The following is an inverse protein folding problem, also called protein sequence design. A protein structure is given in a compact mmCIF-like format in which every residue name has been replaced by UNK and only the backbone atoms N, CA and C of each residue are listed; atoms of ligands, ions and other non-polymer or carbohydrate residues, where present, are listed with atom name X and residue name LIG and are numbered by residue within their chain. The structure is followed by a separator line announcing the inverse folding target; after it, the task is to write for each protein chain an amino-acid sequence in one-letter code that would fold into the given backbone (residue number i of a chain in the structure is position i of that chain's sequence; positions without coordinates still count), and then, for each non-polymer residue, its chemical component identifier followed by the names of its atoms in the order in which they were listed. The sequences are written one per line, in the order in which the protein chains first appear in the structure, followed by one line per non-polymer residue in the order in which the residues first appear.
data_IF_145257933168
#
_entry.id   IF_145257933168
#
_cell.length_a   1.000
_cell.length_b   1.000
_cell.length_c   1.000
_cell.angle_alpha   90.00
_cell.angle_beta   90.00
_cell.angle_gamma   90.00
#
_symmetry.space_group_name_H-M   'P 1'
#
loop_
_entity.id
_entity.type
_entity.pdbx_description
1 polymer ?
#
# COMPACT_ATOMS: atom_id res chain seq x y z
N UNK A 1 25.32 6.90 -21.38
CA UNK A 1 24.16 6.37 -20.30
C UNK A 1 23.57 7.59 -19.56
N UNK A 2 24.13 8.65 -19.13
CA UNK A 2 23.46 9.85 -18.56
C UNK A 2 21.50 10.61 -19.44
N UNK A 3 22.25 10.05 -20.74
CA UNK A 3 20.71 10.71 -21.43
C UNK A 3 20.02 9.68 -21.15
N UNK A 4 20.07 8.47 -21.43
CA UNK A 4 19.07 7.54 -21.24
C UNK A 4 18.64 7.55 -19.96
N UNK A 5 19.35 7.81 -19.09
CA UNK A 5 18.74 7.88 -17.59
C UNK A 5 18.05 8.83 -17.04
N UNK A 6 17.90 10.22 -17.89
CA UNK A 6 17.46 11.09 -18.02
C UNK A 6 16.24 11.07 -18.78
N UNK A 7 15.74 10.24 -19.75
CA UNK A 7 14.67 9.78 -20.09
C UNK A 7 13.76 9.35 -19.34
N UNK A 8 14.42 8.42 -18.56
CA UNK A 8 13.43 7.49 -18.08
C UNK A 8 13.23 7.99 -16.52
N UNK A 9 14.13 9.23 -16.08
CA UNK A 9 13.46 10.29 -15.01
C UNK A 9 12.42 11.02 -15.48
N UNK A 10 12.16 11.73 -16.78
CA UNK A 10 11.48 12.68 -17.29
C UNK A 10 9.87 11.81 -17.65
N UNK A 11 10.18 10.32 -17.84
CA UNK A 11 8.87 9.23 -18.08
C UNK A 11 8.27 9.22 -16.78
N UNK A 12 9.14 9.07 -15.77
CA UNK A 12 8.54 8.85 -14.07
C UNK A 12 8.02 10.41 -13.64
N UNK A 13 8.93 11.37 -14.11
CA UNK A 13 7.67 12.48 -13.77
C UNK A 13 6.78 12.78 -14.08
N UNK A 14 6.57 12.67 -15.55
CA UNK A 14 5.76 12.72 -16.46
C UNK A 14 4.44 11.90 -15.39
N UNK A 15 4.91 10.74 -15.40
CA UNK A 15 3.66 9.77 -14.91
C UNK A 15 2.69 10.16 -13.44
N UNK A 16 4.00 10.57 -12.87
CA UNK A 16 3.82 10.96 -11.15
C UNK A 16 2.85 12.48 -11.19
N UNK A 17 3.31 13.36 -12.24
CA UNK A 17 2.55 14.67 -12.32
C UNK A 17 1.00 14.47 -12.63
N UNK A 18 0.42 13.65 -13.89
CA UNK A 18 -0.53 13.19 -14.48
C UNK A 18 -1.06 12.52 -13.33
N UNK A 19 -0.68 11.40 -12.39
CA UNK A 19 -1.42 10.85 -10.84
C UNK A 19 -1.72 11.71 -9.80
N UNK A 20 -0.63 12.51 -9.45
CA UNK A 20 -1.02 13.82 -8.51
C UNK A 20 -2.06 15.19 -8.63
N UNK A 21 -2.57 14.73 -9.85
CA UNK A 21 -3.76 16.21 -9.99
C UNK A 21 -4.80 15.94 -9.26
N UNK A 22 -5.56 16.76 -8.60
CA UNK A 22 -6.85 16.58 -7.59
C UNK A 22 -8.12 16.27 -8.46
N UNK A 23 -8.13 16.32 -9.67
CA UNK A 23 -8.97 15.92 -10.71
C UNK A 23 -9.35 14.94 -11.01
N UNK A 24 -7.42 13.88 -11.25
CA UNK A 24 -8.08 12.41 -11.27
C UNK A 24 -8.44 11.75 -9.88
N UNK A 25 -7.80 12.15 -8.61
CA UNK A 25 -8.62 11.74 -7.17
C UNK A 25 -10.51 11.88 -7.50
N UNK A 26 -10.70 13.05 -8.05
CA UNK A 26 -12.34 12.75 -7.84
C UNK A 26 -12.74 11.99 -9.46
N UNK A 27 -11.98 12.14 -9.96
CA UNK A 27 -12.25 10.71 -11.16
C UNK A 27 -12.16 8.88 -10.64
N UNK A 28 -11.42 9.06 -10.06
CA UNK A 28 -11.25 7.75 -9.38
C UNK A 28 -12.15 7.19 -8.50
N UNK A 29 -12.75 8.56 -7.56
CA UNK A 29 -13.53 8.58 -6.62
C UNK A 29 -14.82 7.84 -7.45
N UNK A 30 -15.40 8.96 -8.79
CA UNK A 30 -16.30 8.64 -9.25
C UNK A 30 -16.36 7.27 -10.49
N UNK A 31 -15.52 7.04 -10.38
CA UNK A 31 -15.24 5.22 -10.62
C UNK A 31 -15.52 4.18 -9.78
N UNK A 32 -15.62 4.50 -9.06
CA UNK A 32 -15.77 3.72 -7.91
C UNK A 32 -16.75 3.55 -6.98
N UNK A 33 -17.65 4.74 -7.31
CA UNK A 33 -19.07 4.96 -6.99
C UNK A 33 -19.70 4.39 -8.20
N UNK A 34 -19.44 4.39 -9.49
CA UNK A 34 -20.10 3.96 -10.63
C UNK A 34 -19.87 2.34 -10.62
N UNK A 35 -18.82 1.92 -10.40
CA UNK A 35 -18.27 0.28 -10.14
C UNK A 35 -19.48 0.02 -9.01
N UNK A 36 -19.56 0.46 -7.99
CA UNK A 36 -20.35 -0.02 -6.80
C UNK A 36 -21.48 0.12 -7.21
N UNK A 37 -22.72 1.03 -8.01
CA UNK A 37 -23.77 1.23 -8.11
C UNK A 37 -23.87 0.16 -9.53
N UNK A 38 -23.19 -0.19 -10.61
CA UNK A 38 -23.26 -0.62 -11.51
C UNK A 38 -23.52 -2.74 -10.73
N UNK A 39 -22.39 -2.85 -9.94
CA UNK A 39 -22.42 -4.19 -9.47
C UNK A 39 -23.64 -4.14 -8.44
N UNK A 40 -24.39 -3.43 -7.78
CA UNK A 40 -25.53 -3.46 -7.14
C UNK A 40 -26.50 -3.61 -8.01
N UNK A 41 -26.44 -2.74 -9.14
CA UNK A 41 -27.69 -3.01 -10.34
C UNK A 41 -27.60 -4.13 -10.94
N UNK A 42 -26.50 -4.78 -11.66
CA UNK A 42 -26.57 -6.10 -12.17
C UNK A 42 -26.88 -7.06 -11.10
N UNK A 43 -26.36 -7.13 -10.00
CA UNK A 43 -26.72 -8.27 -9.03
C UNK A 43 -28.27 -8.14 -8.72
N UNK A 44 -29.03 -7.17 -8.73
CA UNK A 44 -30.60 -6.74 -8.65
C UNK A 44 -31.25 -7.60 -10.06
N UNK A 45 -30.83 -7.08 -11.19
CA UNK A 45 -31.48 -7.24 -12.21
C UNK A 45 -31.00 -8.74 -12.70
N UNK A 46 -30.27 -9.37 -12.14
CA UNK A 46 -29.84 -11.22 -12.16
C UNK A 46 -30.69 -11.69 -11.16
N UNK A 47 -30.99 -11.43 -9.82
CA UNK A 47 -32.27 -11.99 -8.71
C UNK A 47 -33.62 -11.75 -9.50
N UNK A 48 -33.68 -10.67 -10.26
CA UNK A 48 -35.28 -10.52 -11.54
C UNK A 48 -35.66 -11.61 -11.93
N UNK A 49 -34.29 -12.04 -12.76
CA UNK A 49 -34.06 -13.31 -13.76
C UNK A 49 -34.31 -12.50 -15.07
N UNK A 50 -33.82 -11.05 -15.17
CA UNK A 50 -33.47 -10.28 -16.64
C UNK A 50 -32.70 -10.37 -17.52
N UNK A 51 -31.54 -11.24 -16.61
CA UNK A 51 -30.62 -11.18 -17.48
C UNK A 51 -30.13 -12.49 -18.51
N UNK A 52 -29.60 -12.98 -19.18
CA UNK A 52 -29.29 -14.14 -19.73
C UNK A 52 -28.52 -15.13 -19.30
N UNK A 53 -29.35 -16.38 -19.10
CA UNK A 53 -28.52 -17.56 -18.44
C UNK A 53 -26.85 -17.68 -18.29
N UNK A 54 -26.04 -17.13 -19.68
CA UNK A 54 -24.65 -17.45 -19.49
C UNK A 54 -24.06 -15.93 -18.55
N UNK A 55 -24.43 -14.85 -18.45
CA UNK A 55 -24.32 -13.87 -17.87
C UNK A 55 -24.90 -13.67 -16.49
N UNK A 56 -25.98 -14.36 -16.23
CA UNK A 56 -26.51 -14.59 -14.52
C UNK A 56 -25.75 -15.41 -13.54
N UNK A 57 -24.97 -16.70 -14.51
CA UNK A 57 -24.09 -17.73 -13.54
C UNK A 57 -23.02 -16.76 -13.59
N UNK A 58 -22.18 -15.62 -14.06
CA UNK A 58 -21.11 -15.03 -13.61
C UNK A 58 -21.39 -14.15 -12.68
N UNK A 59 -22.59 -13.71 -12.32
CA UNK A 59 -22.84 -12.84 -11.07
C UNK A 59 -22.86 -13.66 -9.81
N UNK A 60 -22.26 -12.77 -8.96
CA UNK A 60 -22.97 -12.82 -7.37
C UNK A 60 -23.92 -13.04 -6.53
N UNK A 61 -24.45 -13.76 -5.94
CA UNK A 61 -26.12 -13.81 -5.67
C UNK A 61 -26.14 -13.18 -4.70
N UNK A 62 -25.66 -12.27 -3.80
CA UNK A 62 -25.14 -11.69 -2.26
C UNK A 62 -24.57 -10.22 -2.98
N UNK A 63 -25.74 -9.14 -2.35
CA UNK A 63 -25.46 -7.76 -2.51
C UNK A 63 -24.66 -7.16 -1.69
N UNK A 64 -23.71 -8.22 -0.51
CA UNK A 64 -22.45 -7.45 -0.20
C UNK A 64 -21.28 -7.86 -1.31
N UNK A 65 -21.31 -8.84 -1.94
CA UNK A 65 -20.39 -8.46 -3.01
C UNK A 65 -20.00 -7.47 -3.70
N UNK A 66 -21.69 -6.27 -4.04
CA UNK A 66 -20.98 -5.27 -4.83
C UNK A 66 -19.87 -4.49 -4.04
N UNK A 67 -19.44 -4.25 -2.46
CA UNK A 67 -19.30 -3.96 -1.30
C UNK A 67 -17.50 -4.37 -1.87
N UNK A 68 -17.47 -5.57 -1.57
CA UNK A 68 -15.98 -6.26 -1.94
C UNK A 68 -15.51 -6.45 -3.17
N UNK A 69 -16.43 -5.38 -4.29
CA UNK A 69 -16.03 -5.47 -5.70
C UNK A 69 -15.23 -4.01 -5.44
N UNK A 70 -16.08 -3.09 -5.13
CA UNK A 70 -15.57 -1.56 -5.29
C UNK A 70 -14.44 -1.59 -4.21
N UNK A 71 -14.42 -2.15 -3.26
CA UNK A 71 -13.03 -2.08 -1.58
C UNK A 71 -11.75 -2.92 -2.66
N UNK A 72 -12.01 -4.03 -3.42
CA UNK A 72 -10.87 -4.34 -4.11
C UNK A 72 -10.38 -3.55 -5.68
N UNK A 73 -11.66 -2.68 -6.60
CA UNK A 73 -11.03 -1.73 -6.82
C UNK A 73 -10.14 -0.95 -6.42
N UNK A 74 -10.41 -0.25 -5.20
CA UNK A 74 -10.26 0.76 -4.43
C UNK A 74 -8.66 0.15 -3.77
N UNK A 75 -8.52 -0.83 -3.68
CA UNK A 75 -7.62 -1.15 -3.28
C UNK A 75 -6.08 -1.34 -4.67
N UNK A 76 -6.73 -1.93 -5.68
CA UNK A 76 -5.99 -1.89 -7.02
C UNK A 76 -5.75 -0.33 -7.38
N UNK A 77 -6.18 1.00 -6.77
CA UNK A 77 -6.18 2.20 -7.04
C UNK A 77 -4.77 2.22 -5.89
N UNK A 78 -4.91 2.25 -4.72
CA UNK A 78 -4.06 2.53 -3.68
C UNK A 78 -2.64 1.97 -3.90
N UNK A 79 -2.80 0.65 -4.88
CA UNK A 79 -1.49 -0.01 -5.26
C UNK A 79 -0.69 0.49 -6.14
N UNK A 80 -1.42 1.01 -6.41
CA UNK A 80 -0.82 1.78 -8.18
C UNK A 80 -0.76 3.15 -7.13
N UNK A 81 -1.05 3.83 -6.46
CA UNK A 81 -0.76 4.93 -6.09
C UNK A 81 0.87 4.83 -5.19
N UNK A 82 1.07 3.15 -4.76
CA UNK A 82 1.85 3.18 -4.11
C UNK A 82 3.37 3.06 -4.89
N UNK A 83 3.10 2.18 -5.59
CA UNK A 83 4.27 2.65 -7.02
C UNK A 83 5.13 3.43 -7.11
N UNK A 84 4.88 4.76 -6.91
CA UNK A 84 5.09 6.51 -6.99
C UNK A 84 5.71 6.80 -5.54
N UNK A 85 4.71 6.45 -4.62
CA UNK A 85 5.04 6.76 -3.44
C UNK A 85 6.80 6.24 -2.86
N UNK A 86 7.23 4.67 -3.94
CA UNK A 86 8.57 4.28 -3.89
C UNK A 86 9.81 5.44 -4.32
N UNK A 87 9.75 6.50 -4.60
CA UNK A 87 10.61 7.06 -5.72
C UNK A 87 10.62 8.71 -4.93
N UNK A 88 9.64 8.57 -4.06
CA UNK A 88 9.95 9.57 -2.96
C UNK A 88 10.81 9.30 -1.39
N UNK A 89 11.13 10.36 -0.77
CA UNK A 89 12.36 9.85 0.25
C UNK A 89 11.41 9.19 0.83
N UNK A 90 12.36 8.41 1.58
CA UNK A 90 12.24 6.88 2.49
C UNK A 90 10.91 7.37 3.64
N UNK A 91 11.69 7.90 4.34
CA UNK A 91 10.91 8.28 5.64
C UNK A 91 9.67 9.12 5.71
N UNK A 92 9.50 10.16 4.44
CA UNK A 92 8.01 10.49 4.22
C UNK A 92 7.02 9.23 3.99
N UNK A 93 7.59 8.60 2.88
CA UNK A 93 6.98 7.73 2.24
C UNK A 93 6.30 6.19 3.31
N UNK A 94 7.24 6.44 4.36
CA UNK A 94 6.79 4.80 5.70
C UNK A 94 6.22 5.91 5.96
N UNK A 95 5.70 6.67 6.44
CA UNK A 95 4.39 7.23 7.78
C UNK A 95 3.24 7.51 6.59
N UNK A 96 3.43 8.17 5.17
CA UNK A 96 2.06 7.53 4.03
C UNK A 96 1.56 6.46 3.90
N UNK A 97 2.70 5.06 3.99
CA UNK A 97 2.33 3.99 3.88
C UNK A 97 1.57 3.23 4.96
N UNK A 98 1.87 3.50 6.32
CA UNK A 98 1.04 3.49 6.89
C UNK A 98 -0.19 4.59 7.69
N UNK A 99 -0.56 5.53 7.12
CA UNK A 99 -1.93 5.67 6.98
C UNK A 99 -2.38 5.10 6.06
N UNK A 100 -2.28 4.74 4.44
CA UNK A 100 -2.88 4.06 3.64
C UNK A 100 -3.11 2.56 4.56
N UNK A 101 -2.12 2.16 5.04
CA UNK A 101 -2.04 0.70 5.64
C UNK A 101 -3.51 0.83 6.60
N UNK A 102 -3.43 1.81 7.31
CA UNK A 102 -4.51 2.20 8.68
C UNK A 102 -5.87 2.13 7.90
N UNK A 103 -6.16 3.01 6.87
CA UNK A 103 -7.33 3.04 6.08
C UNK A 103 -8.05 1.60 5.62
N UNK A 104 -6.72 0.60 4.67
CA UNK A 104 -7.12 -0.44 4.34
C UNK A 104 -7.49 -1.41 5.24
N UNK A 105 -6.77 -1.22 6.05
CA UNK A 105 -7.66 -2.38 7.45
C UNK A 105 -9.22 -1.97 7.91
N UNK A 106 -9.30 -0.39 8.36
CA UNK A 106 -10.51 -0.11 8.69
C UNK A 106 -11.66 -0.37 7.14
N UNK A 107 -11.10 -0.38 5.70
CA UNK A 107 -11.86 -1.29 4.68
C UNK A 107 -12.18 -2.60 4.62
N UNK A 108 -11.03 -3.34 4.71
CA UNK A 108 -11.47 -5.00 4.79
C UNK A 108 -12.22 -5.24 5.48
N UNK A 109 -12.31 -4.55 6.76
CA UNK A 109 -13.60 -4.78 7.79
C UNK A 109 -15.11 -4.98 7.71
N UNK A 110 -14.91 -3.98 6.38
CA UNK A 110 -16.49 -4.01 5.85
C UNK A 110 -16.31 -5.30 4.73
N UNK A 111 -15.15 -6.11 4.19
CA UNK A 111 -15.46 -6.94 3.49
C UNK A 111 -15.73 -8.22 3.75
N UNK A 112 -16.00 -8.60 5.38
CA UNK A 112 -16.07 -9.68 6.44
C UNK A 112 -17.43 -9.88 6.11
N UNK A 113 -18.66 -8.53 5.54
CA UNK A 113 -20.15 -8.49 5.60
C UNK A 113 -20.48 -9.11 4.26
N UNK A 114 -19.62 -9.89 3.18
CA UNK A 114 -20.09 -10.51 2.21
C UNK A 114 -20.26 -12.38 3.09
N UNK A 115 -19.33 -12.51 4.06
CA UNK A 115 -19.85 -13.58 4.80
C UNK A 115 -21.30 -13.32 5.85
N UNK A 116 -21.50 -12.84 5.69
CA UNK A 116 -23.13 -12.54 6.44
C UNK A 116 -23.95 -13.17 5.84
N UNK A 117 -24.82 -14.29 6.46
CA UNK A 117 -26.43 -15.01 5.75
C UNK A 117 -27.42 -13.90 5.73
N UNK A 118 -27.90 -14.32 4.46
CA UNK A 118 -29.57 -13.79 4.56
C UNK A 118 -30.33 -14.59 4.78
N UNK A 119 -31.50 -14.33 5.58
CA UNK A 119 -31.59 -13.83 6.80
C UNK A 119 -30.31 -13.64 7.93
N UNK A 120 -29.86 -12.28 8.86
CA UNK A 120 -28.88 -12.37 9.97
C UNK A 120 -29.12 -13.64 11.10
N UNK A 121 -28.58 -14.57 11.39
CA UNK A 121 -28.05 -15.40 12.34
C UNK A 121 -27.33 -14.84 12.97
N UNK A 122 -26.95 -15.09 14.37
CA UNK A 122 -26.18 -14.42 15.24
C UNK A 122 -25.08 -15.43 15.48
N UNK A 123 -25.57 -16.92 15.41
CA UNK A 123 -24.61 -17.80 15.33
C UNK A 123 -23.45 -18.04 14.10
N UNK A 124 -24.08 -17.43 13.35
CA UNK A 124 -23.12 -17.45 11.98
C UNK A 124 -22.14 -16.02 12.00
N UNK A 125 -22.89 -14.90 12.17
CA UNK A 125 -22.36 -13.43 12.10
C UNK A 125 -21.47 -13.41 12.84
N UNK A 126 -21.18 -14.59 13.90
CA UNK A 126 -20.18 -13.77 15.16
C UNK A 126 -18.76 -14.12 14.72
N UNK A 127 -18.24 -15.17 14.18
CA UNK A 127 -17.14 -15.23 13.19
C UNK A 127 -16.57 -13.71 12.37
N UNK A 128 -17.00 -13.57 11.56
CA UNK A 128 -17.32 -12.52 10.90
C UNK A 128 -17.48 -11.26 11.62
N UNK A 129 -18.23 -10.90 12.66
CA UNK A 129 -18.06 -9.91 13.38
C UNK A 129 -16.73 -9.52 14.13
N UNK A 130 -16.37 -10.92 14.22
CA UNK A 130 -14.79 -10.51 15.44
C UNK A 130 -13.50 -10.30 14.05
N UNK A 131 -13.57 -10.94 13.31
CA UNK A 131 -12.87 -10.04 12.05
C UNK A 131 -12.66 -9.10 11.74
N UNK A 132 -14.02 -8.43 11.68
CA UNK A 132 -14.49 -6.67 11.48
C UNK A 132 -13.61 -6.27 12.61
N UNK A 133 -13.80 -6.54 13.73
CA UNK A 133 -13.78 -5.84 15.16
C UNK A 133 -11.88 -5.63 14.97
N UNK A 134 -11.32 -7.21 14.73
CA UNK A 134 -10.32 -7.01 14.64
C UNK A 134 -9.33 -6.33 13.51
N UNK A 135 -10.03 -6.09 12.47
CA UNK A 135 -9.53 -5.04 11.28
C UNK A 135 -9.65 -3.79 11.80
N UNK A 136 -11.15 -3.26 12.05
CA UNK A 136 -11.05 -2.05 12.65
C UNK A 136 -10.13 -1.73 13.45
N UNK A 137 -10.24 -2.25 14.56
CA UNK A 137 -9.18 -2.08 15.90
C UNK A 137 -7.82 -1.96 15.58
N UNK A 138 -7.27 -2.92 14.82
CA UNK A 138 -5.98 -2.55 13.95
C UNK A 138 -5.51 -1.44 13.26
N UNK A 139 -6.47 -0.97 12.33
CA UNK A 139 -6.78 -0.09 12.09
C UNK A 139 -6.33 1.52 12.53
N UNK A 140 -7.62 2.07 13.76
CA UNK A 140 -7.27 2.80 14.92
C UNK A 140 -6.21 2.83 15.75
N UNK A 141 -5.31 1.41 15.78
CA UNK A 141 -4.45 1.28 17.19
C UNK A 141 -3.20 1.52 15.73
N UNK A 142 -3.55 1.71 14.22
CA UNK A 142 -1.91 2.28 13.42
C UNK A 142 -2.22 3.14 13.71
N UNK A 143 -3.51 3.77 13.34
CA UNK A 143 -4.13 5.60 13.17
C UNK A 143 -3.32 6.06 15.04
N UNK A 144 -3.47 5.91 15.79
CA UNK A 144 -3.00 6.41 17.14
C UNK A 144 -1.58 6.14 17.22
N UNK A 145 -0.61 5.00 17.02
CA UNK A 145 0.81 4.67 16.80
C UNK A 145 1.32 5.89 15.93
N UNK A 146 0.37 5.89 14.75
CA UNK A 146 0.94 7.08 13.62
C UNK A 146 1.43 8.61 14.27
N UNK A 147 0.15 9.20 15.49
CA UNK A 147 0.29 10.20 16.00
C UNK A 147 1.59 10.28 16.15
N UNK A 148 2.20 9.28 17.18
CA UNK A 148 3.02 9.12 17.91
C UNK A 148 4.52 9.14 17.24
N UNK A 149 4.35 8.47 15.92
CA UNK A 149 5.39 8.62 14.73
C UNK A 149 5.49 10.06 14.20
N UNK A 150 4.55 10.50 13.99
CA UNK A 150 4.62 12.07 13.53
C UNK A 150 5.63 13.00 14.59
N UNK A 151 5.21 12.88 16.01
CA UNK A 151 5.60 14.03 16.95
C UNK A 151 6.97 13.82 16.45
N UNK A 152 7.62 12.44 16.67
CA UNK A 152 8.84 11.80 16.98
C UNK A 152 9.61 12.34 15.80
N UNK A 153 9.27 12.55 14.74
CA UNK A 153 9.80 12.74 13.18
C UNK A 153 9.76 14.10 12.93
N UNK A 154 8.92 15.00 13.50
CA UNK A 154 9.14 16.53 13.10
C UNK A 154 10.13 16.85 13.60
N UNK A 155 11.34 16.63 13.72
CA UNK A 155 12.60 17.26 14.32
C UNK A 155 13.87 16.06 13.31
N UNK A 156 13.70 17.46 12.41
CA UNK A 156 14.30 17.45 11.39
C UNK A 156 14.74 16.90 9.83
N UNK A 157 14.73 17.24 9.05
CA UNK A 157 14.74 17.10 7.54
C UNK A 157 16.40 16.85 7.40
N UNK A 158 16.75 15.59 7.18
CA UNK A 158 18.18 15.45 7.09
C UNK A 158 18.74 14.95 5.68
N UNK A 159 19.67 16.10 4.91
CA UNK A 159 20.46 15.63 3.77
C UNK A 159 21.32 17.01 3.90
N UNK A 160 22.40 16.16 3.94
CA UNK A 160 23.92 16.89 4.16
C UNK A 160 24.46 16.68 3.01
N UNK A 161 23.93 16.44 1.71
CA UNK A 161 24.66 16.17 0.77
C UNK A 161 23.82 16.10 -0.32
N UNK A 162 23.63 17.26 -1.78
CA UNK A 162 22.87 17.20 -2.78
C UNK A 162 23.28 16.66 -3.76
N UNK A 163 24.40 15.78 -4.36
CA UNK A 163 24.63 15.06 -5.50
C UNK A 163 24.49 13.73 -5.20
N UNK A 164 25.34 12.93 -4.08
CA UNK A 164 25.10 11.49 -3.60
C UNK A 164 23.34 11.37 -3.93
N UNK A 165 22.27 12.38 -3.21
CA UNK A 165 20.84 12.21 -2.77
C UNK A 165 20.37 11.76 -4.18
N UNK A 166 20.25 12.80 -5.55
CA UNK A 166 20.21 12.94 -6.84
C UNK A 166 20.51 11.97 -7.77
N UNK A 167 21.30 11.48 -7.21
CA UNK A 167 21.55 9.88 -8.03
C UNK A 167 21.35 8.43 -7.21
N UNK A 168 21.02 8.63 -5.80
CA UNK A 168 20.25 7.64 -5.37
C UNK A 168 18.17 8.11 -5.97
N UNK A 169 17.95 9.21 -5.85
CA UNK A 169 16.86 9.23 -6.55
C UNK A 169 16.49 8.79 -7.62
N UNK A 170 17.21 9.45 -8.59
CA UNK A 170 17.46 8.53 -9.71
C UNK A 170 17.16 6.93 -9.93
N UNK A 171 17.88 6.26 -9.44
CA UNK A 171 17.84 4.75 -9.55
C UNK A 171 16.10 4.12 -8.89
N UNK A 172 15.91 5.17 -7.72
CA UNK A 172 14.01 4.55 -7.11
C UNK A 172 13.88 4.79 -8.62
N UNK A 173 13.51 6.36 -9.20
CA UNK A 173 12.63 6.10 -10.39
C UNK A 173 12.63 4.94 -11.42
N UNK A 174 13.95 4.88 -11.47
CA UNK A 174 14.37 3.48 -12.69
C UNK A 174 13.65 2.14 -11.74
N UNK A 175 14.08 1.94 -10.64
CA UNK A 175 13.04 0.95 -9.87
C UNK A 175 11.58 0.96 -9.82
N UNK A 176 10.78 1.77 -9.86
CA UNK A 176 9.55 2.08 -9.98
C UNK A 176 9.08 2.08 -11.11
N UNK A 177 9.69 2.43 -12.28
CA UNK A 177 9.18 2.65 -13.83
C UNK A 177 9.02 1.09 -14.09
N UNK A 178 10.02 0.24 -13.47
CA UNK A 178 10.20 -1.08 -14.02
C UNK A 178 9.21 -2.03 -13.18
N UNK A 179 8.90 -1.56 -11.91
CA UNK A 179 7.44 -2.37 -11.11
C UNK A 179 6.39 -1.56 -12.12
N UNK A 180 6.30 -0.49 -12.57
CA UNK A 180 5.22 0.50 -13.27
C UNK A 180 4.82 -0.58 -14.77
N UNK A 181 5.97 -1.27 -15.63
CA UNK A 181 6.05 -1.96 -16.51
C UNK A 181 5.12 -3.58 -15.79
N UNK A 182 5.55 -4.36 -14.87
CA UNK A 182 5.16 -5.61 -14.78
C UNK A 182 4.03 -4.90 -13.65
N UNK A 183 3.66 -4.21 -13.44
CA UNK A 183 2.01 -3.67 -12.94
C UNK A 183 1.34 -4.11 -13.71
N UNK A 184 1.74 -3.66 -14.88
CA UNK A 184 0.49 -4.03 -16.38
C UNK A 184 0.65 -4.91 -17.01
N UNK A 185 1.68 -5.51 -17.26
CA UNK A 185 1.76 -7.02 -17.45
C UNK A 185 1.57 -8.22 -16.80
N UNK A 186 1.62 -8.26 -15.35
CA UNK A 186 0.54 -8.85 -14.65
C UNK A 186 -0.68 -8.74 -14.61
N UNK A 187 -1.68 -7.25 -14.95
CA UNK A 187 -2.98 -6.61 -14.83
C UNK A 187 -3.41 -7.56 -16.31
N UNK A 188 -2.28 -7.57 -17.58
CA UNK A 188 -2.72 -7.50 -18.79
C UNK A 188 -3.15 -8.86 -18.60
N UNK A 189 -1.88 -9.72 -18.15
CA UNK A 189 -2.37 -11.52 -18.07
C UNK A 189 -3.29 -11.87 -17.12
N UNK A 190 -3.29 -11.52 -15.97
CA UNK A 190 -4.47 -11.30 -15.50
C UNK A 190 -6.20 -11.23 -15.77
N UNK A 191 -6.42 -9.89 -16.63
CA UNK A 191 -7.16 -9.41 -17.34
C UNK A 191 -7.59 -10.18 -18.67
N UNK A 192 -6.66 -10.90 -19.09
CA UNK A 192 -6.75 -12.04 -20.27
C UNK A 192 -7.54 -13.67 -19.51
N UNK A 193 -7.01 -13.58 -18.67
CA UNK A 193 -7.45 -15.10 -17.47
C UNK A 193 -8.63 -14.93 -17.34
N UNK A 194 -8.97 -13.81 -16.74
CA UNK A 194 -10.29 -13.07 -16.16
C UNK A 194 -11.30 -13.46 -17.43
N UNK A 195 -11.23 -12.77 -18.49
CA UNK A 195 -12.22 -13.06 -19.71
C UNK A 195 -11.94 -14.38 -20.33
N UNK A 196 -11.19 -15.09 -20.27
CA UNK A 196 -11.03 -16.90 -20.69
C UNK A 196 -11.66 -17.34 -20.02
N UNK A 197 -12.47 -17.23 -18.61
CA UNK A 197 -12.94 -18.04 -17.90
C UNK A 197 -12.42 -18.39 -16.60
N UNK A 198 -11.17 -18.40 -16.78
CA UNK A 198 -9.64 -18.56 -16.12
C UNK A 198 -9.65 -17.63 -14.66
N UNK A 199 -10.59 -17.30 -13.50
CA UNK A 199 -10.33 -15.83 -12.86
C UNK A 199 -9.48 -16.89 -11.62
N UNK A 200 -8.17 -15.89 -11.59
CA UNK A 200 -6.96 -16.46 -10.90
C UNK A 200 -6.71 -14.94 -9.95
N UNK A 201 -7.12 -14.99 -8.48
CA UNK A 201 -7.37 -14.01 -7.88
C UNK A 201 -5.72 -13.97 -7.52
N UNK A 202 -4.83 -14.10 -8.22
CA UNK A 202 -2.96 -13.66 -8.05
C UNK A 202 -2.76 -12.60 -8.17
N UNK A 203 -3.22 -11.33 -9.10
CA UNK A 203 -2.36 -10.71 -9.40
C UNK A 203 -1.89 -9.37 -8.08
N UNK A 204 -2.95 -9.49 -7.44
CA UNK A 204 -2.34 -8.56 -6.12
C UNK A 204 -1.12 -9.36 -5.36
N UNK A 205 -1.49 -10.83 -5.50
CA UNK A 205 -0.53 -11.53 -3.82
C UNK A 205 1.19 -11.26 -4.96
N UNK A 206 0.94 -11.91 -6.51
CA UNK A 206 1.99 -11.78 -7.22
C UNK A 206 2.61 -10.09 -7.38
N UNK A 207 2.17 -9.71 -7.34
CA UNK A 207 2.61 -8.06 -7.48
C UNK A 207 2.69 -7.05 -6.39
N UNK A 208 2.58 -7.75 -5.16
CA UNK A 208 2.89 -7.59 -3.31
C UNK A 208 4.61 -8.55 -3.13
N UNK A 209 4.61 -9.76 -3.96
CA UNK A 209 5.70 -10.33 -3.82
C UNK A 209 6.78 -9.46 -4.64
N UNK A 210 6.60 -9.20 -5.52
CA UNK A 210 7.60 -8.21 -6.63
C UNK A 210 8.10 -7.27 -5.57
N UNK A 211 7.41 -6.34 -5.31
CA UNK A 211 7.11 -5.20 -4.30
C UNK A 211 7.99 -5.39 -3.03
N UNK A 212 8.26 -6.23 -2.40
CA UNK A 212 8.89 -6.61 -1.50
C UNK A 212 10.02 -7.07 -1.50
N UNK A 213 10.30 -7.46 -2.80
CA UNK A 213 11.88 -7.81 -3.53
C UNK A 213 11.90 -6.21 -4.09
N UNK A 214 11.44 -5.85 -4.45
CA UNK A 214 11.69 -3.95 -4.92
C UNK A 214 12.61 -3.07 -3.61
N UNK A 215 12.11 -3.46 -2.74
CA UNK A 215 11.95 -2.90 -1.44
C UNK A 215 13.11 -3.10 -1.15
N UNK A 216 13.84 -4.79 -0.74
CA UNK A 216 14.90 -5.11 -0.32
C UNK A 216 15.69 -4.58 -0.98
N UNK A 217 15.86 -4.45 -2.75
CA UNK A 217 16.57 -4.34 -3.55
C UNK A 217 16.79 -2.69 -3.19
N UNK A 218 15.93 -1.75 -2.97
CA UNK A 218 15.95 -0.53 -2.78
C UNK A 218 16.86 0.16 -1.26
N UNK A 219 17.21 -1.35 -0.27
CA UNK A 219 17.86 -1.01 0.71
C UNK A 219 19.28 -1.54 0.44
N UNK A 220 19.83 -2.58 -0.61
CA UNK A 220 20.70 -2.75 -0.85
C UNK A 220 21.65 -1.76 -2.04
N UNK A 221 20.85 -1.55 -2.56
CA UNK A 221 21.58 -0.08 -3.45
C UNK A 221 21.60 1.02 -2.08
N UNK A 222 20.66 1.29 -1.13
CA UNK A 222 20.95 2.58 -0.49
C UNK A 222 22.16 2.69 -0.09
N UNK A 223 22.62 1.29 0.49
CA UNK A 223 24.26 0.94 1.46
C UNK A 223 25.59 1.55 0.64
N UNK A 224 25.11 1.83 -0.75
CA UNK A 224 26.37 2.23 -1.41
C UNK A 224 26.61 3.52 -1.59
N UNK A 225 25.58 4.40 -1.00
CA UNK A 225 25.45 5.64 -1.15
C UNK A 225 25.67 6.66 0.19
N UNK A 226 25.19 5.62 1.26
CA UNK A 226 25.47 6.45 2.45
C UNK A 226 26.61 5.73 3.89
N UNK A 227 27.00 7.05 3.71
CA UNK A 227 28.60 7.02 4.92
C UNK A 227 28.49 6.57 6.45
N UNK A 228 27.61 7.41 6.88
CA UNK A 228 27.73 7.59 8.34
C UNK A 228 26.46 6.02 9.07
N UNK A 229 27.52 5.64 9.99
CA UNK A 229 26.33 4.42 10.15
C UNK A 229 25.16 4.44 10.96
N UNK A 230 24.80 5.64 11.54
CA UNK A 230 23.19 5.70 12.07
C UNK A 230 22.10 6.12 11.00
N UNK A 231 22.55 7.07 9.92
CA UNK A 231 21.89 6.95 8.79
C UNK A 231 21.47 5.69 8.05
N UNK A 232 22.84 4.44 7.98
CA UNK A 232 22.29 3.61 7.43
C UNK A 232 21.23 2.52 8.07
N UNK A 233 21.71 2.51 9.14
CA UNK A 233 20.59 1.92 10.54
C UNK A 233 19.59 2.18 10.09
N UNK A 234 18.98 3.45 10.32
CA UNK A 234 17.32 4.33 10.39
C UNK A 234 16.86 4.02 8.45
N UNK A 235 17.79 4.13 7.60
CA UNK A 235 17.28 4.04 6.46
C UNK A 235 17.02 2.37 6.49
N UNK A 236 17.78 1.25 6.33
CA UNK A 236 17.34 -0.21 6.58
C UNK A 236 16.31 -0.52 7.34
N UNK A 237 16.63 -0.19 8.87
CA UNK A 237 15.20 -0.02 9.32
C UNK A 237 13.54 0.38 8.42
N UNK A 238 13.86 1.45 8.48
CA UNK A 238 12.47 1.78 7.63
C UNK A 238 12.18 0.96 6.24
N UNK A 239 13.03 0.60 6.08
CA UNK A 239 12.53 -0.06 4.76
C UNK A 239 12.14 -1.76 5.58
N UNK A 240 12.70 -2.46 6.56
CA UNK A 240 12.05 -3.47 7.07
C UNK A 240 10.83 -3.42 7.33
N UNK A 241 10.39 -2.12 8.00
CA UNK A 241 9.13 -1.55 8.31
C UNK A 241 8.53 -1.65 6.96
N UNK A 242 8.68 -1.04 5.81
CA UNK A 242 8.23 -1.38 4.56
C UNK A 242 7.56 -2.63 4.37
N UNK A 243 8.65 -3.40 4.21
CA UNK A 243 8.54 -4.54 4.32
C UNK A 243 7.38 -5.58 5.11
N UNK A 244 7.44 -5.39 6.26
CA UNK A 244 6.57 -5.40 7.45
C UNK A 244 4.76 -4.91 6.57
N UNK A 245 4.89 -3.69 6.28
CA UNK A 245 3.55 -3.65 5.92
C UNK A 245 3.09 -3.80 4.59
N UNK A 246 4.13 -4.65 3.32
CA UNK A 246 3.51 -5.59 2.49
C UNK A 246 2.81 -6.75 2.99
N UNK A 247 3.58 -7.63 3.83
CA UNK A 247 3.48 -8.71 4.60
C UNK A 247 2.27 -8.56 5.32
N UNK A 248 2.09 -7.64 6.01
CA UNK A 248 0.20 -7.27 6.62
C UNK A 248 -0.58 -6.94 5.17
N UNK A 249 -0.42 -6.44 4.17
CA UNK A 249 -1.48 -6.44 2.97
C UNK A 249 -2.18 -7.76 2.45
N UNK A 250 -0.59 -8.63 2.77
CA UNK A 250 -1.01 -10.63 1.81
C UNK A 250 -1.95 -11.23 3.31
N UNK A 251 -1.48 -10.93 4.59
CA UNK A 251 -1.12 -12.16 5.72
C UNK A 251 -2.87 -11.84 5.60
N UNK A 252 -3.69 -13.30 6.75
CA UNK A 252 -4.70 -13.71 6.84
C UNK A 252 -4.87 -12.63 8.02
N UNK A 253 -5.81 -12.39 8.46
CA UNK A 253 -7.43 -10.94 9.14
C UNK A 253 -6.06 -10.73 10.51
N UNK A 254 -6.16 -11.72 11.52
CA UNK A 254 -5.36 -11.47 12.41
C UNK A 254 -4.20 -11.19 12.57
N UNK A 255 -3.12 -12.07 11.78
CA UNK A 255 -1.59 -11.74 11.29
C UNK A 255 -1.28 -10.26 10.50
N UNK A 256 -2.35 -10.24 9.78
CA UNK A 256 -2.35 -8.66 9.09
C UNK A 256 -1.80 -7.41 10.38
N UNK A 257 -3.24 -7.63 11.08
CA UNK A 257 -3.33 -6.67 12.01
C UNK A 257 -2.18 -6.95 12.80
N UNK A 258 -1.63 -7.37 13.19
CA UNK A 258 -0.27 -7.97 13.97
C UNK A 258 0.73 -7.35 13.54
N UNK A 259 0.80 -7.42 12.21
CA UNK A 259 1.93 -7.06 11.50
C UNK A 259 2.34 -5.81 11.29
N UNK A 260 0.83 -5.15 10.97
CA UNK A 260 0.64 -3.60 10.89
C UNK A 260 0.99 -2.91 12.10
N UNK A 261 0.71 -3.39 13.15
CA UNK A 261 1.08 -2.63 14.56
C UNK A 261 2.70 -2.94 14.75
N UNK A 262 2.95 -4.05 14.56
CA UNK A 262 4.39 -4.50 14.80
C UNK A 262 5.58 -3.55 13.90
N UNK A 263 4.83 -3.37 12.66
CA UNK A 263 5.79 -2.57 12.11
C UNK A 263 5.91 -1.18 12.39
N UNK A 264 5.02 -0.68 12.71
CA UNK A 264 4.66 0.84 13.48
C UNK A 264 4.99 1.12 14.33
N UNK A 265 5.03 0.21 15.37
CA UNK A 265 5.99 -0.37 16.74
C UNK A 265 7.42 -0.01 16.53
N UNK A 266 7.73 -0.60 15.30
CA UNK A 266 9.35 -0.99 15.18
C UNK A 266 9.92 0.25 14.12
N UNK A 267 8.96 0.96 13.67
CA UNK A 267 9.47 2.57 13.31
C UNK A 267 9.70 3.31 13.92
N UNK A 268 9.05 3.50 15.15
CA UNK A 268 8.53 4.61 16.02
C UNK A 268 10.36 3.98 16.49
N UNK A 269 10.11 2.76 17.48
CA UNK A 269 11.81 2.16 17.87
C UNK A 269 12.70 2.80 17.28
N UNK A 270 12.72 2.64 15.85
CA UNK A 270 13.80 3.40 15.28
C UNK A 270 14.12 4.56 14.81
N UNK A 271 12.93 5.22 14.88
CA UNK A 271 13.27 7.16 14.57
C UNK A 271 13.67 7.85 16.49
N UNK A 272 13.02 6.81 17.83
CA UNK A 272 13.52 7.01 18.74
C UNK A 272 14.99 6.75 18.93
N UNK A 273 15.18 5.61 18.64
CA UNK A 273 16.84 5.17 18.73
C UNK A 273 18.00 6.24 18.09
N UNK A 274 17.35 7.05 16.62
CA UNK A 274 18.33 7.44 15.84
C UNK A 274 18.06 8.80 16.39
N UNK A 275 17.15 9.58 17.03
CA UNK A 275 17.06 11.00 17.37
C UNK A 275 17.96 11.26 19.20
N UNK A 276 18.04 9.96 19.28
CA UNK A 276 18.95 10.07 20.94
C UNK A 276 20.75 9.48 20.35
N UNK A 277 20.87 9.24 19.34
CA UNK A 277 22.42 9.02 18.97
C UNK A 277 22.66 10.09 18.60
N UNK A 278 22.06 10.65 17.32
CA UNK A 278 22.10 12.29 17.15
C UNK A 278 22.20 13.72 18.27
N UNK A 279 21.63 13.63 19.04
CA UNK A 279 22.13 14.36 20.21
C UNK A 279 23.20 14.29 21.18
N UNK A 280 23.28 12.93 21.17
CA UNK A 280 24.68 12.39 21.85
C UNK A 280 25.95 12.63 21.37
N UNK A 281 25.98 12.71 19.86
CA UNK A 281 27.12 13.08 19.31
C UNK A 281 27.24 14.85 18.69
N UNK A 282 25.62 15.53 19.11
CA UNK A 282 26.09 16.78 18.98
C UNK A 282 26.39 17.54 20.73
N UNK A 283 26.00 16.78 21.58
CA UNK A 283 26.55 17.33 23.01
C UNK A 283 28.23 17.06 23.25
N UNK A 284 28.28 15.97 22.17
CA UNK A 284 29.92 15.42 22.32
C UNK A 284 30.86 16.46 21.49
N UNK A 285 30.59 16.93 20.31
CA UNK A 285 31.09 18.27 19.63
C UNK A 285 30.85 19.16 20.18
N UNK A 286 29.64 19.75 21.05
CA UNK A 286 29.77 21.18 22.03
C UNK A 286 31.08 21.27 23.11
N UNK A 287 31.32 20.30 23.39
CA UNK A 287 32.24 19.89 24.60
C UNK A 287 34.06 19.39 24.20
N UNK A 288 34.23 19.96 22.60
CA UNK A 288 35.48 20.21 22.00
C UNK A 288 35.63 21.87 21.35
#
# INVERSE_FOLDING_TARGET
MVVILRRFVALYDWFEQLWEDRRRERVAANLLILAFLSSLILIELARLGWLPAGVASLLPKTHYYAISTALSMLLGLEVFGLVFSIAKSVSVSVGKQFEILSLILLRHSFSELVHFSEPLGWAEASQPVLLMLAYAGGGLSIFLLLGVYYKLQHHRAITRDKEAAADFIAVKKIISLLLLLIFFVIGAIDGLKYLNGNATNEFFSLFFTILIFSDVLIVLISLRYSSSYPVVFRNSGFAVATLLIRLALTAPPYFSVLLGIGAIAFAIGITFAYNRFENAEMQRSAHI
#
